data_IF_128156770477
#
_entry.id   IF_128156770477
#
_cell.length_a   1.000
_cell.length_b   1.000
_cell.length_c   1.000
_cell.angle_alpha   90.00
_cell.angle_beta   90.00
_cell.angle_gamma   90.00
#
_symmetry.space_group_name_H-M   'P 1'
#
loop_
_entity.id
_entity.type
_entity.pdbx_description
1 polymer ?
#
# COMPACT_ATOMS: atom_id res chain seq x y z
N UNK A 1 -6.68 0.07 9.23
CA UNK A 1 -5.91 -0.11 9.87
C UNK A 1 -5.58 -0.47 11.30
N UNK A 2 -5.23 -1.36 12.07
CA UNK A 2 -5.74 -1.42 13.07
C UNK A 2 -5.38 -1.04 14.26
N UNK A 3 -3.96 -0.72 13.82
CA UNK A 3 -3.78 1.07 14.85
C UNK A 3 -4.43 1.96 15.35
N UNK A 4 -5.09 2.18 14.57
CA UNK A 4 -6.48 3.70 15.07
C UNK A 4 -7.17 3.07 16.09
N UNK A 5 -7.00 1.74 16.62
CA UNK A 5 -7.82 1.38 17.99
C UNK A 5 -6.68 2.07 19.25
N UNK A 6 -5.28 2.30 18.96
CA UNK A 6 -4.47 2.92 20.22
C UNK A 6 -4.92 4.10 20.68
N UNK A 7 -5.64 3.92 22.02
CA UNK A 7 -6.07 5.24 23.21
C UNK A 7 -4.67 5.73 23.66
N UNK A 8 -4.21 5.27 23.35
CA UNK A 8 -2.77 5.62 24.34
C UNK A 8 -2.13 4.47 25.58
N UNK A 9 -3.16 3.80 25.95
CA UNK A 9 -2.93 2.31 27.08
C UNK A 9 -3.13 1.40 26.37
N UNK A 10 -4.27 0.70 25.57
CA UNK A 10 -4.76 -0.53 25.56
C UNK A 10 -4.97 0.20 23.85
N UNK A 11 -4.96 -0.99 22.61
CA UNK A 11 -5.26 -1.18 21.30
C UNK A 11 -3.91 -1.14 20.55
N UNK A 12 -4.05 -0.97 19.40
CA UNK A 12 -3.12 -0.61 18.28
C UNK A 12 -3.43 -2.26 17.44
N UNK A 13 -1.74 -2.55 16.47
CA UNK A 13 -1.85 -3.80 16.25
C UNK A 13 -2.04 -5.24 16.91
N UNK A 14 -2.97 -5.67 17.40
CA UNK A 14 -2.93 -6.43 18.58
C UNK A 14 -4.46 -7.88 18.52
N UNK A 15 -5.07 -7.57 17.00
CA UNK A 15 -5.30 -8.50 16.39
C UNK A 15 -6.67 -8.27 16.94
N UNK A 16 -6.90 -7.30 17.55
CA UNK A 16 -9.24 -7.10 18.06
C UNK A 16 -9.62 -6.95 16.87
N UNK A 17 -9.32 -6.19 15.71
CA UNK A 17 -10.67 -5.86 15.22
C UNK A 17 -10.66 -7.46 14.41
N UNK A 18 -10.07 -8.30 14.59
CA UNK A 18 -11.16 -10.32 13.70
C UNK A 18 -11.85 -10.15 14.93
N UNK A 19 -12.30 -9.77 16.17
CA UNK A 19 -13.37 -9.55 16.68
C UNK A 19 -14.40 -8.44 16.71
N UNK A 20 -14.11 -7.48 15.83
CA UNK A 20 -15.04 -6.55 15.85
C UNK A 20 -15.85 -6.00 14.50
N UNK A 21 -15.30 -6.96 13.64
CA UNK A 21 -15.81 -7.21 12.54
C UNK A 21 -17.60 -6.42 12.31
N UNK A 22 -18.46 -6.87 13.09
CA UNK A 22 -19.63 -6.25 12.80
C UNK A 22 -19.76 -4.53 13.42
N UNK A 23 -18.85 -4.59 13.78
CA UNK A 23 -18.99 -2.77 14.24
C UNK A 23 -18.70 -2.26 13.11
N UNK A 24 -19.77 -0.96 13.00
CA UNK A 24 -19.76 -0.03 11.80
C UNK A 24 -18.82 0.65 11.71
N UNK A 25 -17.81 0.92 12.53
CA UNK A 25 -16.46 1.56 12.08
C UNK A 25 -15.35 0.43 11.61
N UNK A 26 -16.28 -0.83 11.20
CA UNK A 26 -15.63 -1.93 10.35
C UNK A 26 -15.69 -2.56 9.37
N UNK A 27 -16.76 -1.79 9.18
CA UNK A 27 -17.77 -1.78 8.05
C UNK A 27 -16.99 -1.82 6.61
N UNK A 28 -17.08 -3.09 5.82
CA UNK A 28 -16.01 -3.35 4.53
C UNK A 28 -14.87 -4.13 4.67
N UNK A 29 -14.40 -4.58 6.17
CA UNK A 29 -13.35 -5.19 6.27
C UNK A 29 -13.28 -7.13 6.28
N UNK A 30 -15.14 -7.16 5.94
CA UNK A 30 -15.25 -8.56 6.38
C UNK A 30 -13.67 -10.07 5.42
N UNK A 31 -13.93 -8.83 3.54
CA UNK A 31 -13.27 -9.45 2.47
C UNK A 31 -12.00 -9.70 3.47
N UNK A 32 -11.08 -8.71 3.70
CA UNK A 32 -9.88 -8.33 4.35
C UNK A 32 -9.84 -9.39 5.46
N UNK A 33 -10.85 -9.57 6.44
CA UNK A 33 -10.85 -10.49 7.85
C UNK A 33 -10.95 -12.08 6.82
N UNK A 34 -11.62 -12.18 5.87
CA UNK A 34 -11.49 -13.44 5.58
C UNK A 34 -9.93 -14.06 5.05
N UNK A 35 -9.62 -12.64 4.17
CA UNK A 35 -7.88 -13.04 3.37
C UNK A 35 -6.69 -13.56 4.60
N UNK A 36 -7.56 -12.45 5.97
CA UNK A 36 -6.31 -12.93 6.62
C UNK A 36 -6.55 -14.28 7.23
N UNK A 37 -7.77 -14.35 8.03
CA UNK A 37 -8.06 -15.74 8.22
C UNK A 37 -7.68 -17.04 7.60
N UNK A 38 -7.50 -17.01 6.16
CA UNK A 38 -7.31 -17.75 5.16
C UNK A 38 -5.13 -17.82 5.36
N UNK A 39 -4.97 -16.56 5.52
CA UNK A 39 -3.48 -16.73 5.73
C UNK A 39 -2.68 -17.27 6.86
N UNK A 40 -3.38 -16.85 8.20
CA UNK A 40 -3.52 -17.17 9.40
C UNK A 40 -3.44 -18.71 9.16
N UNK A 41 -4.41 -19.22 8.70
CA UNK A 41 -4.75 -20.77 8.94
C UNK A 41 -3.67 -21.37 7.67
N UNK A 42 -3.15 -20.94 6.92
CA UNK A 42 -1.54 -21.66 6.17
C UNK A 42 -0.64 -21.82 7.05
N UNK A 43 -0.53 -20.69 7.78
CA UNK A 43 0.82 -20.17 8.54
C UNK A 43 1.13 -21.06 9.40
N UNK A 44 -0.01 -21.04 10.16
CA UNK A 44 -0.36 -21.87 11.61
C UNK A 44 0.08 -23.04 12.12
N UNK A 45 -0.11 -23.76 10.39
CA UNK A 45 0.39 -24.96 10.51
C UNK A 45 1.94 -25.49 10.73
N UNK A 46 2.50 -24.60 10.52
CA UNK A 46 4.12 -24.27 10.58
C UNK A 46 4.88 -23.56 11.98
N UNK A 47 4.26 -22.68 11.87
CA UNK A 47 4.09 -21.24 12.23
C UNK A 47 3.37 -21.14 13.94
N UNK A 48 3.86 -20.24 14.99
CA UNK A 48 3.15 -19.60 15.94
C UNK A 48 2.71 -18.15 15.97
N UNK A 49 2.36 -17.86 14.34
CA UNK A 49 2.14 -16.51 13.85
C UNK A 49 0.50 -16.21 14.38
N UNK A 50 0.35 -14.61 15.01
CA UNK A 50 -0.80 -14.60 15.69
C UNK A 50 -1.55 -13.46 14.18
N UNK A 51 -2.60 -13.46 14.93
CA UNK A 51 -3.73 -12.48 13.42
C UNK A 51 -3.24 -10.86 13.33
N UNK A 52 -2.37 -10.42 14.88
CA UNK A 52 -2.35 -9.27 14.71
C UNK A 52 -0.81 -9.56 13.96
N UNK A 53 0.17 -10.26 14.23
CA UNK A 53 1.30 -10.36 12.47
C UNK A 53 0.83 -10.33 11.80
N UNK A 54 0.13 -11.45 11.25
CA UNK A 54 -0.80 -11.63 9.83
C UNK A 54 -0.93 -10.23 9.23
N UNK A 55 -2.20 -9.14 10.43
CA UNK A 55 -2.74 -8.07 10.22
C UNK A 55 -1.70 -6.69 9.77
N UNK A 56 -0.57 -6.36 10.57
CA UNK A 56 0.52 -6.07 10.75
C UNK A 56 1.63 -6.19 9.46
N UNK A 57 1.51 -7.77 8.90
CA UNK A 57 2.47 -8.20 7.25
C UNK A 57 1.66 -7.87 6.53
N UNK A 58 0.23 -7.97 6.44
CA UNK A 58 -0.61 -7.69 5.23
C UNK A 58 -0.68 -6.47 5.11
N UNK A 59 -0.77 -5.31 5.46
CA UNK A 59 -0.46 -3.47 5.28
C UNK A 59 0.47 -3.21 5.06
N UNK A 60 1.69 -4.06 5.46
CA UNK A 60 2.83 -3.59 4.71
C UNK A 60 3.07 -3.82 3.24
N UNK A 61 2.64 -5.32 3.23
CA UNK A 61 2.59 -6.10 1.64
C UNK A 61 2.19 -5.04 0.68
N UNK A 62 0.72 -4.94 1.09
CA UNK A 62 -0.14 -4.00 -0.01
C UNK A 62 0.36 -2.83 -0.37
N UNK A 63 1.11 -2.08 0.40
CA UNK A 63 1.68 -0.60 0.01
C UNK A 63 3.07 -1.16 -0.78
N UNK A 64 4.04 -2.41 -0.52
CA UNK A 64 5.25 -3.32 -1.29
C UNK A 64 4.43 -3.25 -2.59
N UNK A 65 3.07 -3.87 -2.63
CA UNK A 65 2.85 -4.98 -4.05
C UNK A 65 2.42 -3.85 -4.91
N UNK A 66 1.92 -2.41 -4.38
CA UNK A 66 1.66 -1.31 -5.57
C UNK A 66 2.90 -0.22 -6.13
N UNK A 67 3.99 -0.88 -5.57
CA UNK A 67 5.51 -0.22 -5.40
C UNK A 67 5.67 0.88 -4.38
N UNK A 68 4.95 0.27 -3.67
CA UNK A 68 5.62 1.59 -2.29
C UNK A 68 7.49 1.47 -1.48
N UNK A 69 7.17 1.87 -0.55
CA UNK A 69 8.21 1.94 0.19
C UNK A 69 8.60 0.42 0.87
N UNK A 70 9.36 -0.27 1.21
CA UNK A 70 9.47 -1.05 1.74
C UNK A 70 9.75 -0.83 3.12
N UNK A 71 8.68 -1.72 3.84
CA UNK A 71 8.54 -1.35 5.61
C UNK A 71 8.95 -2.35 5.84
N UNK A 72 9.99 -2.46 7.15
CA UNK A 72 10.28 -3.53 7.55
C UNK A 72 9.11 -4.01 9.14
N UNK A 73 8.93 -5.45 8.53
CA UNK A 73 7.64 -5.35 9.63
C UNK A 73 8.11 -6.49 10.80
N UNK A 74 7.83 -5.66 12.06
CA UNK A 74 8.37 -6.78 13.13
C UNK A 74 6.88 -7.65 13.77
N UNK A 75 7.16 -9.07 13.86
CA UNK A 75 6.76 -10.12 14.21
C UNK A 75 6.99 -10.42 15.55
N UNK A 76 6.04 -11.33 15.90
CA UNK A 76 5.95 -11.63 17.30
C UNK A 76 4.80 -10.88 18.24
N UNK A 77 3.53 -10.33 17.87
CA UNK A 77 3.01 -9.62 18.99
C UNK A 77 1.70 -11.07 19.12
N UNK A 78 1.44 -10.74 20.53
CA UNK A 78 0.55 -11.57 20.95
C UNK A 78 -0.87 -11.25 20.65
N UNK A 79 -1.96 -11.99 20.46
CA UNK A 79 -3.29 -11.76 20.08
C UNK A 79 -4.23 -10.90 21.09
N UNK A 80 -4.71 -10.31 21.51
CA UNK A 80 -5.81 -10.67 22.25
C UNK A 80 -6.61 -11.36 22.04
N UNK A 81 -7.47 -11.51 23.23
CA UNK A 81 -9.06 -13.00 23.26
C UNK A 81 -9.88 -12.03 23.34
N UNK A 82 -10.02 -10.78 23.00
CA UNK A 82 -11.59 -10.15 23.49
C UNK A 82 -11.41 -8.95 22.20
N UNK A 83 -12.60 -8.64 22.17
CA UNK A 83 -12.60 -6.99 21.27
C UNK A 83 -12.44 -5.90 21.82
N UNK A 84 -11.60 -4.62 21.75
CA UNK A 84 -11.32 -3.46 21.86
C UNK A 84 -12.15 -2.80 22.59
N UNK A 85 -11.92 -1.87 23.80
CA UNK A 85 -13.20 -0.69 23.64
C UNK A 85 -13.88 -0.36 22.59
N UNK A 86 -14.96 0.06 23.00
CA UNK A 86 -16.00 -0.07 22.01
C UNK A 86 -15.99 1.54 22.34
N UNK A 87 -16.20 2.03 20.72
CA UNK A 87 -15.59 3.11 20.43
C UNK A 87 -14.26 3.82 20.34
N UNK A 88 -12.80 2.93 20.24
CA UNK A 88 -11.48 3.07 19.86
C UNK A 88 -11.50 4.04 18.48
N UNK A 89 -12.89 3.56 17.48
CA UNK A 89 -12.70 4.27 16.10
C UNK A 89 -14.40 5.17 16.25
N UNK A 90 -14.84 5.45 17.40
CA UNK A 90 -15.90 6.20 17.20
C UNK A 90 -15.56 7.21 16.11
N UNK A 91 -16.63 8.17 15.42
CA UNK A 91 -16.77 9.25 14.98
C UNK A 91 -16.05 9.51 13.32
N UNK A 92 -15.17 8.00 13.05
CA UNK A 92 -15.01 8.21 12.14
C UNK A 92 -15.54 6.53 10.54
N UNK A 93 -16.01 7.24 10.14
CA UNK A 93 -16.47 6.61 9.01
C UNK A 93 -16.13 6.36 7.16
N UNK A 94 -15.67 5.23 6.73
CA UNK A 94 -15.31 5.05 5.56
C UNK A 94 -16.08 5.80 4.61
N UNK A 95 -17.40 6.04 4.51
CA UNK A 95 -18.71 6.37 3.74
C UNK A 95 -18.77 7.71 3.38
N UNK A 96 -18.06 8.69 5.15
CA UNK A 96 -17.91 9.61 5.00
C UNK A 96 -17.18 10.29 5.98
N UNK A 97 -16.17 10.37 5.47
CA UNK A 97 -14.63 10.65 6.25
C UNK A 97 -14.47 11.91 6.80
N UNK A 98 -14.49 12.35 7.98
CA UNK A 98 -14.22 13.96 8.46
C UNK A 98 -12.83 13.96 8.59
N UNK A 99 -12.46 15.27 8.64
CA UNK A 99 -11.09 15.93 9.05
C UNK A 99 -10.96 15.68 10.20
N UNK A 100 -12.11 16.65 10.99
CA UNK A 100 -11.93 16.12 12.53
C UNK A 100 -11.81 14.79 13.40
N UNK A 101 -12.54 13.52 12.48
CA UNK A 101 -12.38 12.54 12.97
C UNK A 101 -11.28 12.13 12.77
N UNK A 102 -10.56 12.12 11.09
CA UNK A 102 -9.33 11.44 11.12
C UNK A 102 -8.08 12.62 12.00
N UNK A 103 -8.33 13.87 12.65
CA UNK A 103 -7.82 14.13 13.80
C UNK A 103 -7.42 13.04 15.03
N UNK A 104 -8.64 13.04 15.17
CA UNK A 104 -8.52 12.22 16.40
C UNK A 104 -8.18 10.41 16.64
N UNK A 105 -8.23 9.93 15.23
CA UNK A 105 -7.84 9.08 15.26
C UNK A 105 -6.34 8.88 14.91
N UNK A 106 -5.65 10.07 14.24
CA UNK A 106 -4.50 10.60 14.50
C UNK A 106 -3.87 10.65 15.94
N UNK A 107 -4.29 11.30 17.00
CA UNK A 107 -3.91 11.68 18.44
C UNK A 107 -3.77 10.17 19.08
N UNK A 108 -5.13 9.71 18.75
CA UNK A 108 -4.56 8.21 19.67
C UNK A 108 -3.42 7.60 19.18
N UNK A 109 -3.16 7.90 18.04
CA UNK A 109 -2.41 7.07 17.19
C UNK A 109 -0.53 7.66 17.22
N UNK A 110 -0.48 8.45 18.18
CA UNK A 110 0.53 9.69 18.34
C UNK A 110 0.98 10.31 16.75
N UNK A 111 0.40 10.58 15.63
CA UNK A 111 0.72 10.82 14.21
C UNK A 111 0.56 12.51 14.48
N UNK A 112 1.04 12.73 13.40
CA UNK A 112 1.50 14.09 13.48
C UNK A 112 0.84 15.06 11.84
N UNK A 113 0.17 16.07 11.96
CA UNK A 113 -0.43 16.32 10.27
C UNK A 113 0.23 16.16 9.39
N UNK A 114 1.92 15.81 8.71
CA UNK A 114 2.45 15.17 7.34
C UNK A 114 2.24 14.03 7.43
N UNK A 115 1.77 12.80 8.60
CA UNK A 115 2.40 11.47 9.06
C UNK A 115 0.41 10.86 8.32
N UNK A 116 -0.50 12.15 8.61
CA UNK A 116 -1.77 11.91 8.33
C UNK A 116 -1.83 12.33 6.97
N UNK A 117 -1.75 13.58 6.41
CA UNK A 117 -1.95 13.20 4.77
C UNK A 117 -0.74 12.26 4.13
N UNK A 118 0.38 11.80 4.54
CA UNK A 118 0.74 10.37 3.93
C UNK A 118 0.02 9.38 4.07
N UNK A 119 -0.76 8.64 5.21
CA UNK A 119 -1.68 8.09 5.18
C UNK A 119 -2.82 8.24 4.06
N UNK A 120 -3.44 9.35 4.28
CA UNK A 120 -4.62 9.57 3.49
C UNK A 120 -3.91 9.41 1.91
N UNK A 121 -3.10 10.18 1.51
CA UNK A 121 -2.10 9.49 0.06
C UNK A 121 -2.04 8.09 -0.65
N UNK A 122 -1.65 7.73 0.71
CA UNK A 122 -1.49 6.32 0.80
C UNK A 122 -2.87 5.58 0.50
N UNK A 123 -3.51 5.31 0.88
CA UNK A 123 -4.70 4.75 0.89
C UNK A 123 -5.51 5.62 -0.50
N UNK A 124 -5.74 6.76 -1.23
CA UNK A 124 -6.16 7.14 -1.88
C UNK A 124 -5.02 6.45 -3.61
N UNK A 125 -4.15 5.86 -3.21
CA UNK A 125 -3.06 5.73 -4.38
C UNK A 125 -3.75 4.23 -4.45
N UNK A 126 -3.59 3.40 -3.26
CA UNK A 126 -4.10 1.75 -3.02
C UNK A 126 -5.43 1.70 -4.00
N UNK A 127 -6.64 2.71 -3.45
CA UNK A 127 -7.57 2.22 -4.28
C UNK A 127 -7.81 3.26 -5.79
N UNK A 128 -7.04 4.12 -6.50
CA UNK A 128 -6.87 4.28 -7.46
C UNK A 128 -5.97 2.88 -8.37
N UNK A 129 -4.96 2.42 -7.68
CA UNK A 129 -4.19 1.04 -7.97
C UNK A 129 -5.17 -0.45 -7.88
N UNK A 130 -6.14 -0.31 -6.85
CA UNK A 130 -7.70 -1.34 -6.87
C UNK A 130 -8.83 -1.37 -7.79
N UNK A 131 -9.16 -0.10 -8.66
CA UNK A 131 -9.62 0.27 -9.84
C UNK A 131 -9.69 -0.84 -11.22
N UNK A 132 -10.03 -1.82 -11.45
CA UNK A 132 -10.30 -2.39 -13.23
C UNK A 132 -9.78 -1.20 -13.92
N UNK A 133 -8.76 -1.89 -14.96
CA UNK A 133 -8.28 -1.45 -15.94
C UNK A 133 -9.11 -1.00 -16.97
N UNK A 134 -9.89 -0.76 -17.58
CA UNK A 134 -10.83 -1.10 -18.46
C UNK A 134 -9.93 -0.84 -19.75
N UNK A 135 -9.56 -2.16 -20.12
CA UNK A 135 -9.08 -2.71 -21.11
C UNK A 135 -9.83 -2.41 -22.45
N UNK A 136 -9.85 -1.49 -22.98
CA UNK A 136 -10.26 -1.06 -24.73
C UNK A 136 -10.30 -2.24 -25.67
N UNK A 137 -11.37 -2.61 -26.09
CA UNK A 137 -12.15 -3.51 -26.87
C UNK A 137 -10.80 -4.47 -27.28
N UNK A 138 -11.02 -5.60 -27.52
CA UNK A 138 -10.25 -6.57 -28.19
C UNK A 138 -10.52 -6.19 -30.10
N UNK A 139 -9.22 -5.86 -30.35
CA UNK A 139 -8.85 -5.90 -31.52
C UNK A 139 -9.11 -7.50 -32.22
N UNK A 140 -10.12 -6.94 -33.21
CA UNK A 140 -10.55 -8.22 -34.28
C UNK A 140 -9.23 -8.91 -35.04
N UNK A 141 -9.12 -10.05 -34.63
CA UNK A 141 -8.07 -11.05 -35.29
C UNK A 141 -8.30 -11.36 -37.05
N UNK A 142 -7.82 -10.15 -37.73
CA UNK A 142 -7.74 -10.91 -39.22
C UNK A 142 -6.00 -11.74 -38.80
N UNK A 143 -7.06 -12.80 -39.46
CA UNK A 143 -5.84 -13.64 -39.79
C UNK A 143 -4.70 -13.47 -40.57
N UNK A 144 -3.94 -13.27 -40.46
CA UNK A 144 -2.94 -12.79 -41.13
C UNK A 144 -1.74 -14.04 -41.64
N UNK A 145 -2.23 -14.46 -42.78
CA UNK A 145 -1.56 -15.38 -43.77
C UNK A 145 0.31 -15.46 -43.10
N UNK A 146 0.53 -16.75 -42.82
CA UNK A 146 2.02 -16.90 -42.40
C UNK A 146 2.35 -17.52 -44.09
N UNK A 147 3.21 -16.25 -44.80
CA UNK A 147 4.41 -16.23 -46.02
C UNK A 147 5.29 -17.74 -45.29
N UNK A 148 5.12 -18.80 -46.53
CA UNK A 148 6.48 -19.91 -46.41
C UNK A 148 7.03 -19.13 -45.83
N UNK A 149 8.07 -18.23 -46.73
CA UNK A 149 9.67 -17.94 -46.54
C UNK A 149 10.08 -17.15 -45.36
N UNK A 150 8.87 -17.47 -44.37
CA UNK A 150 9.57 -17.00 -42.66
C UNK A 150 10.35 -16.11 -42.17
N UNK A 151 9.62 -14.71 -43.22
CA UNK A 151 10.79 -13.32 -43.17
C UNK A 151 9.52 -12.48 -42.17
N UNK A 152 9.47 -12.60 -40.70
CA UNK A 152 8.10 -11.53 -39.99
C UNK A 152 8.80 -9.71 -40.66
N UNK A 153 7.86 -9.17 -41.58
CA UNK A 153 7.57 -7.85 -41.83
C UNK A 153 7.85 -7.54 -40.39
N UNK A 154 8.66 -6.71 -40.27
CA UNK A 154 8.71 -5.70 -39.08
C UNK A 154 7.44 -4.72 -38.93
N UNK A 155 6.42 -4.95 -38.11
CA UNK A 155 5.58 -4.07 -37.85
C UNK A 155 5.95 -3.41 -36.46
N UNK A 156 5.96 -2.24 -37.12
CA UNK A 156 6.43 -0.96 -36.15
C UNK A 156 5.49 -0.55 -35.31
N UNK A 157 5.27 -1.57 -34.30
CA UNK A 157 4.50 -1.39 -32.63
C UNK A 157 4.78 0.40 -31.72
N UNK A 158 4.34 0.78 -32.30
CA UNK A 158 4.46 2.40 -31.41
C UNK A 158 3.03 1.90 -30.49
N UNK A 159 3.78 1.99 -29.38
CA UNK A 159 2.48 2.32 -28.34
C UNK A 159 3.08 1.49 -26.73
N UNK A 160 4.47 2.10 -26.25
CA UNK A 160 4.95 1.07 -25.06
C UNK A 160 4.02 1.33 -24.02
N UNK A 161 3.49 0.44 -23.31
CA UNK A 161 3.27 -0.17 -22.30
C UNK A 161 3.77 -0.02 -21.51
N UNK A 162 4.34 0.34 -20.27
CA UNK A 162 5.83 0.20 -19.58
C UNK A 162 6.00 -0.45 -18.31
N UNK A 163 4.73 -1.18 -17.81
CA UNK A 163 4.59 -1.92 -17.05
C UNK A 163 4.21 -3.38 -16.44
N UNK A 164 4.66 -4.15 -17.27
CA UNK A 164 4.56 -5.52 -17.38
C UNK A 164 5.57 -5.90 -18.24
N UNK A 165 6.38 -6.09 -17.90
CA UNK A 165 7.84 -6.54 -18.48
C UNK A 165 8.55 -7.96 -17.18
N UNK A 166 7.89 -8.68 -16.93
CA UNK A 166 8.88 -9.94 -16.46
C UNK A 166 10.48 -9.98 -17.32
N UNK A 167 11.07 -9.71 -16.90
CA UNK A 167 12.59 -9.33 -17.24
C UNK A 167 12.32 -8.78 -18.49
N UNK A 168 13.27 -7.35 -17.90
CA UNK A 168 14.00 -6.52 -19.03
C UNK A 168 14.87 -6.90 -19.82
N UNK A 169 14.59 -7.68 -20.80
CA UNK A 169 15.45 -7.79 -21.71
C UNK A 169 16.47 -6.61 -22.15
N UNK A 170 17.44 -6.15 -21.98
CA UNK A 170 18.47 -5.18 -22.76
C UNK A 170 18.58 -5.25 -23.87
N UNK A 171 18.82 -4.13 -24.21
CA UNK A 171 18.97 -3.61 -25.53
C UNK A 171 20.16 -5.26 -26.12
N UNK A 172 20.90 -5.50 -25.80
CA UNK A 172 21.73 -6.59 -25.38
C UNK A 172 21.91 -7.80 -25.21
N UNK A 173 20.50 -7.95 -24.56
CA UNK A 173 20.58 -9.23 -23.65
C UNK A 173 21.06 -10.71 -24.82
N UNK A 174 21.49 -11.84 -24.01
CA UNK A 174 21.70 -12.88 -25.18
C UNK A 174 21.20 -13.31 -25.37
N UNK A 175 21.45 -13.99 -26.85
CA UNK A 175 20.12 -14.99 -27.48
C UNK A 175 20.22 -16.39 -26.51
N UNK A 176 19.31 -17.33 -26.46
CA UNK A 176 18.75 -18.06 -25.46
C UNK A 176 20.23 -19.38 -26.39
N UNK A 177 20.80 -18.72 -27.82
CA UNK A 177 21.68 -19.50 -28.36
C UNK A 177 23.19 -19.11 -28.18
N UNK A 178 23.54 -18.31 -26.66
CA UNK A 178 25.12 -17.89 -26.51
C UNK A 178 25.19 -18.59 -25.01
N UNK A 179 26.48 -19.32 -25.01
CA UNK A 179 27.30 -19.91 -23.97
C UNK A 179 26.89 -19.55 -22.52
N UNK A 180 26.76 -18.28 -22.29
CA UNK A 180 26.58 -18.17 -21.27
C UNK A 180 25.29 -17.39 -21.20
N UNK A 181 24.19 -17.67 -21.63
CA UNK A 181 22.83 -17.27 -21.37
C UNK A 181 22.37 -17.89 -20.32
N UNK A 182 22.55 -18.45 -19.64
CA UNK A 182 21.84 -18.65 -17.73
C UNK A 182 22.68 -17.82 -16.91
N UNK A 183 23.88 -17.67 -17.50
CA UNK A 183 24.89 -17.06 -16.17
C UNK A 183 24.85 -15.21 -16.78
N UNK A 184 23.90 -15.20 -17.44
CA UNK A 184 23.69 -13.37 -17.94
C UNK A 184 22.15 -12.91 -18.14
N UNK A 185 21.31 -14.56 -17.87
CA UNK A 185 19.60 -14.18 -17.87
C UNK A 185 20.13 -14.31 -15.46
N UNK A 186 20.32 -13.15 -14.93
CA UNK A 186 20.19 -12.85 -13.80
C UNK A 186 18.63 -12.52 -13.54
N UNK A 187 17.80 -13.28 -13.44
CA UNK A 187 16.22 -13.20 -13.09
C UNK A 187 16.35 -11.91 -12.39
N UNK A 188 16.54 -11.14 -12.39
CA UNK A 188 16.79 -9.71 -11.96
C UNK A 188 15.01 -9.33 -11.32
N UNK A 189 14.33 -10.15 -9.91
CA UNK A 189 13.84 -9.76 -9.33
C UNK A 189 13.78 -8.52 -9.10
N UNK A 190 13.97 -7.49 -10.07
CA UNK A 190 13.69 -6.12 -9.25
C UNK A 190 12.67 -5.93 -8.62
N UNK A 191 12.58 -6.30 -7.45
CA UNK A 191 11.96 -6.05 -6.15
C UNK A 191 11.34 -4.28 -5.92
N UNK A 192 11.66 -3.84 -7.20
CA UNK A 192 11.67 -2.18 -6.74
C UNK A 192 9.64 -2.03 -8.07
N UNK A 193 9.80 -3.14 -8.86
CA UNK A 193 8.36 -3.49 -9.97
C UNK A 193 7.30 -3.58 -9.11
N UNK A 194 6.47 -2.39 -9.39
CA UNK A 194 4.91 -2.77 -8.43
C UNK A 194 4.44 -3.82 -9.43
N UNK A 195 4.15 -4.70 -8.26
CA UNK A 195 3.47 -6.10 -8.31
C UNK A 195 2.01 -6.38 -8.53
N UNK A 196 0.70 -5.41 -8.47
CA UNK A 196 -0.30 -5.04 -8.45
C UNK A 196 -0.61 -3.78 -8.82
N UNK A 197 -1.50 -3.41 -9.66
CA UNK A 197 -2.37 -2.45 -9.51
C UNK A 197 -1.19 -1.59 -11.27
N UNK A 198 -2.14 -0.43 -11.70
CA UNK A 198 -1.57 0.20 -13.07
C UNK A 198 -1.28 1.47 -12.59
N UNK A 199 -1.59 1.68 -11.32
CA UNK A 199 -0.95 3.49 -10.48
C UNK A 199 0.10 3.26 -9.90
N UNK A 200 1.23 3.88 -10.37
CA UNK A 200 2.54 3.35 -9.56
C UNK A 200 2.56 3.97 -7.94
N UNK A 201 2.80 4.16 -6.86
CA UNK A 201 3.34 4.51 -5.24
C UNK A 201 3.65 5.75 -5.99
N UNK A 202 3.53 6.82 -6.31
CA UNK A 202 4.20 8.07 -6.57
C UNK A 202 3.62 9.48 -6.01
N UNK A 203 3.81 10.39 -6.76
CA UNK A 203 2.78 11.45 -5.93
C UNK A 203 1.47 11.91 -7.00
N UNK A 204 1.12 10.99 -7.67
CA UNK A 204 0.00 11.22 -8.93
C UNK A 204 -1.12 11.65 -7.68
N UNK A 205 -1.56 11.14 -6.64
CA UNK A 205 -2.61 11.40 -5.68
C UNK A 205 -2.84 12.89 -5.38
N UNK A 206 -1.69 13.40 -4.86
CA UNK A 206 -1.53 14.92 -4.55
C UNK A 206 -1.04 15.94 -5.48
N UNK A 207 -1.01 15.47 -6.67
CA UNK A 207 -0.95 16.37 -7.92
C UNK A 207 -2.18 16.06 -8.49
N UNK A 208 -3.21 15.32 -8.46
CA UNK A 208 -4.59 15.48 -8.35
C UNK A 208 -5.54 15.60 -7.86
N UNK A 209 -5.37 15.94 -6.61
CA UNK A 209 -5.95 16.66 -5.69
C UNK A 209 -5.18 18.30 -5.40
N UNK A 210 -4.20 18.86 -6.35
CA UNK A 210 -4.61 20.10 -6.30
C UNK A 210 -4.25 20.80 -7.89
N UNK A 211 -4.88 20.00 -8.78
CA UNK A 211 -5.22 20.32 -10.15
C UNK A 211 -6.52 21.14 -9.76
N UNK A 212 -6.39 22.49 -10.44
CA UNK A 212 -7.34 23.19 -10.43
C UNK A 212 -8.42 23.07 -11.65
N UNK A 213 -7.83 22.27 -12.42
CA UNK A 213 -8.63 21.73 -14.19
C UNK A 213 -9.32 20.57 -13.44
N UNK A 214 -9.35 19.60 -12.31
CA UNK A 214 -9.83 18.57 -12.39
C UNK A 214 -11.20 18.29 -12.56
N UNK A 215 -11.82 17.83 -13.17
CA UNK A 215 -13.03 17.47 -13.47
C UNK A 215 -14.10 16.49 -12.25
N UNK A 216 -13.28 15.89 -11.59
CA UNK A 216 -14.23 15.18 -10.33
C UNK A 216 -13.91 16.15 -9.33
N UNK A 217 -15.07 16.36 -8.32
CA UNK A 217 -15.18 16.75 -7.70
C UNK A 217 -14.56 16.51 -6.73
N UNK A 218 -14.06 17.22 -5.35
CA UNK A 218 -13.45 17.06 -4.50
C UNK A 218 -13.94 16.27 -3.12
N UNK A 219 -13.23 14.99 -2.63
CA UNK A 219 -14.32 15.10 -1.68
C UNK A 219 -14.40 15.55 -0.19
N UNK A 220 -15.31 15.61 0.73
CA UNK A 220 -15.54 16.41 1.77
C UNK A 220 -14.24 16.61 2.38
N UNK A 221 -13.30 15.11 2.64
CA UNK A 221 -12.21 15.10 3.48
C UNK A 221 -10.76 15.76 2.19
N UNK A 222 -10.85 15.55 0.95
CA UNK A 222 -10.06 15.93 0.33
C UNK A 222 -9.84 17.59 0.27
N UNK A 223 -11.39 18.78 0.15
CA UNK A 223 -11.55 19.77 0.51
C UNK A 223 -11.65 20.30 1.90
N UNK A 224 -11.60 19.38 2.83
CA UNK A 224 -10.87 19.66 4.13
C UNK A 224 -9.33 19.67 4.52
N UNK A 225 -8.86 18.88 4.07
CA UNK A 225 -7.47 18.70 4.15
C UNK A 225 -6.63 19.74 3.25
N UNK A 226 -7.50 20.28 1.86
CA UNK A 226 -6.53 21.71 1.54
C UNK A 226 -7.17 22.97 2.07
N UNK A 227 -8.59 22.94 2.56
CA UNK A 227 -8.70 24.37 3.45
C UNK A 227 -7.95 23.88 4.87
N UNK A 228 -7.18 23.41 5.70
CA UNK A 228 -5.93 23.52 6.78
C UNK A 228 -4.84 23.89 6.41
N UNK A 229 -4.49 25.04 6.48
CA UNK A 229 -3.03 25.45 6.01
C UNK A 229 -1.88 24.68 6.62
N UNK A 230 -1.78 24.00 7.35
CA UNK A 230 -0.86 22.67 7.86
C UNK A 230 -0.66 21.80 7.09
N UNK A 231 -1.85 21.27 6.91
CA UNK A 231 -2.70 19.59 6.14
C UNK A 231 -1.96 20.03 4.60
N UNK A 232 -2.45 21.60 4.01
CA UNK A 232 -2.35 21.53 2.49
C UNK A 232 -1.00 21.79 2.13
N UNK A 233 0.08 22.59 3.12
CA UNK A 233 1.72 22.53 2.87
C UNK A 233 2.05 21.33 2.76
N UNK A 234 1.77 20.21 3.78
CA UNK A 234 2.39 18.93 3.77
C UNK A 234 1.66 18.05 2.04
N UNK A 235 0.26 18.40 2.17
CA UNK A 235 -0.07 17.89 0.66
C UNK A 235 0.66 18.48 -0.44
N UNK A 236 1.10 19.94 -0.44
CA UNK A 236 2.16 20.68 -1.48
C UNK A 236 3.64 20.11 -1.77
N UNK A 237 4.06 19.99 -0.32
CA UNK A 237 5.50 19.14 -0.47
C UNK A 237 5.34 17.71 -0.83
N UNK A 238 4.30 16.76 -0.87
CA UNK A 238 4.03 15.52 -1.05
C UNK A 238 3.66 15.30 -2.82
N UNK A 239 3.53 16.45 -3.16
CA UNK A 239 3.21 16.64 -4.41
C UNK A 239 4.37 16.97 -5.44
N UNK A 240 5.32 17.39 -4.47
CA UNK A 240 6.74 17.40 -5.16
C UNK A 240 7.78 16.59 -4.89
N UNK A 241 7.60 15.76 -3.90
CA UNK A 241 8.82 14.89 -3.36
C UNK A 241 8.24 13.86 -3.35
N UNK A 242 8.54 13.09 -4.40
CA UNK A 242 8.16 11.41 -4.33
C UNK A 242 8.98 10.54 -2.99
N UNK A 243 10.42 11.25 -2.86
CA UNK A 243 11.46 10.66 -1.64
C UNK A 243 11.00 10.86 -0.51
N UNK A 244 10.09 12.33 -0.21
CA UNK A 244 9.85 12.81 1.23
C UNK A 244 8.73 11.73 1.19
N UNK A 245 7.50 11.65 0.39
CA UNK A 245 6.12 11.27 1.00
C UNK A 245 6.51 9.50 1.42
N UNK A 246 7.54 8.58 0.89
CA UNK A 246 7.90 7.60 0.58
C UNK A 246 8.66 7.26 1.95
N UNK A 247 9.47 7.94 2.24
CA UNK A 247 10.32 7.86 3.74
C UNK A 247 9.33 8.44 5.02
N UNK A 248 8.38 9.24 4.98
CA UNK A 248 7.08 9.40 5.81
C UNK A 248 6.10 8.47 5.69
N UNK A 249 5.51 7.60 4.76
CA UNK A 249 4.66 6.73 4.82
C UNK A 249 5.52 5.25 5.56
N UNK A 250 7.36 5.24 5.27
CA UNK A 250 8.12 4.40 5.71
C UNK A 250 8.21 4.38 7.24
N UNK A 251 8.72 5.71 7.77
CA UNK A 251 8.58 5.89 9.07
C UNK A 251 7.03 5.70 10.01
N UNK A 252 6.15 6.32 9.46
CA UNK A 252 4.75 6.60 10.39
C UNK A 252 4.66 4.92 9.96
N UNK A 253 4.80 4.02 8.95
CA UNK A 253 3.87 2.85 9.52
C UNK A 253 5.12 1.82 10.33
N UNK A 254 6.29 2.11 10.36
CA UNK A 254 6.89 1.40 11.04
C UNK A 254 6.75 1.56 12.86
N UNK A 255 6.58 3.62 12.66
CA UNK A 255 6.13 3.36 14.42
C UNK A 255 4.53 3.23 14.79
N UNK A 256 3.54 3.30 13.79
CA UNK A 256 2.14 2.65 14.12
C UNK A 256 2.22 0.90 14.11
N UNK A 257 3.34 0.47 13.95
CA UNK A 257 3.80 -1.14 13.92
C UNK A 257 3.99 -1.43 16.09
N UNK A 258 4.72 -0.39 16.25
CA UNK A 258 4.89 -0.44 17.71
C UNK A 258 3.64 0.06 18.59
N UNK A 259 2.47 0.83 18.18
CA UNK A 259 1.94 1.02 18.99
C UNK A 259 1.34 0.08 19.62
N UNK A 260 0.70 0.54 20.79
CA UNK A 260 0.12 -0.79 21.90
C UNK A 260 0.57 -2.58 21.64
N UNK A 261 1.95 -2.58 20.73
CA UNK A 261 2.39 -3.77 20.48
C UNK A 261 2.88 -4.13 21.95
N UNK A 262 2.40 -5.45 22.73
CA UNK A 262 3.86 -6.05 24.08
C UNK A 262 4.55 -7.14 23.28
N UNK A 263 5.17 -6.68 22.66
CA UNK A 263 6.60 -7.40 22.15
C UNK A 263 7.93 -7.29 22.60
N UNK A 264 8.70 -8.30 22.38
CA UNK A 264 10.06 -7.93 23.11
C UNK A 264 10.76 -7.22 22.39
N UNK A 265 11.26 -5.92 22.49
CA UNK A 265 12.40 -5.14 21.59
C UNK A 265 11.45 -4.35 20.85
N UNK A 266 10.46 -3.83 21.16
CA UNK A 266 10.15 -2.64 20.68
C UNK A 266 10.84 -1.26 20.11
N UNK A 267 11.06 -1.29 21.41
CA UNK A 267 12.13 0.22 21.78
C UNK A 267 13.53 -0.04 20.50
N UNK A 268 14.25 -1.12 20.28
CA UNK A 268 15.77 -1.22 18.87
C UNK A 268 14.90 -1.04 17.62
N UNK A 269 13.36 -1.63 17.77
CA UNK A 269 12.87 -2.03 16.42
C UNK A 269 12.78 -0.17 15.81
N UNK A 270 12.42 0.74 16.73
CA UNK A 270 12.42 2.48 16.21
C UNK A 270 13.83 3.01 15.57
N UNK A 271 14.68 2.52 16.56
CA UNK A 271 16.39 2.85 16.29
C UNK A 271 16.49 2.59 15.09
N UNK A 272 16.51 1.55 14.54
CA UNK A 272 17.04 0.49 13.21
C UNK A 272 15.81 1.12 11.69
N UNK A 273 15.35 1.55 12.53
CA UNK A 273 14.06 2.40 10.74
C UNK A 273 14.39 3.97 11.14
N UNK A 274 15.24 4.55 12.00
CA UNK A 274 15.83 6.01 11.82
C UNK A 274 17.31 6.03 11.02
N UNK A 275 18.13 5.11 10.93
CA UNK A 275 19.37 5.25 10.31
C UNK A 275 19.69 3.64 9.85
N UNK A 276 19.11 3.75 8.72
CA UNK A 276 20.00 2.40 7.46
C UNK A 276 19.26 3.04 5.93
N UNK A 277 20.10 3.52 5.49
CA UNK A 277 20.14 4.02 3.83
C UNK A 277 19.02 5.14 3.37
#
# INVERSE_FOLDING_TARGET
MDAFSYDGEQGGIDGSIMYELDRPSSKGLERAAEAVKRVHADMKRTTEITYADVVAFAGASAIEAVGGPKVKVQLGRDDVKKPGPEGARAGFSWDAPTLPALKQMGQGAKLTGPELVALVGSLGLLEMAARPVELGLPVEDEDADIDPDGKAAAASIGGESSYTRYGNVRKEAPKPTDANYLAASKLSVDVRVQKIGSQPFDTTYFAQLLDKKRQAPLSPLESALLADGELRKSVEEFAKSKRKFRETVRSTYGRLQVLGGDFKGAASFLDDTSDNV
#
